data_IF_168211790483
#
_entry.id   IF_168211790483
#
_cell.length_a   1.000
_cell.length_b   1.000
_cell.length_c   1.000
_cell.angle_alpha   90.00
_cell.angle_beta   90.00
_cell.angle_gamma   90.00
#
_symmetry.space_group_name_H-M   'P 1'
#
loop_
_entity.id
_entity.type
_entity.pdbx_description
1 polymer ?
#
# COMPACT_ATOMS: atom_id res chain seq x y z
N UNK A 1 36.28 13.88 7.52
CA UNK A 1 35.14 13.98 6.37
C UNK A 1 34.00 13.66 6.58
N UNK A 2 33.40 14.09 6.84
CA UNK A 2 31.59 13.67 7.27
C UNK A 2 31.14 13.51 5.78
N UNK A 3 30.61 12.15 5.28
CA UNK A 3 30.09 12.24 4.44
C UNK A 3 28.87 12.34 4.72
N UNK A 4 27.85 12.80 4.27
CA UNK A 4 26.25 13.03 4.09
C UNK A 4 25.28 14.06 4.20
N UNK A 5 24.55 13.98 3.58
CA UNK A 5 24.10 15.11 2.80
C UNK A 5 22.57 14.57 3.92
N UNK A 6 21.80 15.40 4.06
CA UNK A 6 20.64 14.51 4.83
C UNK A 6 19.82 13.94 4.68
N UNK A 7 19.15 12.66 5.36
CA UNK A 7 19.24 11.50 4.83
C UNK A 7 17.73 11.80 4.24
N UNK A 8 17.66 10.55 3.48
CA UNK A 8 16.17 10.77 2.61
C UNK A 8 15.14 10.30 2.71
N UNK A 9 15.25 9.16 3.52
CA UNK A 9 14.65 8.43 3.95
C UNK A 9 13.83 7.18 2.60
N UNK A 10 14.25 7.30 1.70
CA UNK A 10 14.56 6.51 0.52
C UNK A 10 16.09 5.26 0.27
N UNK A 11 16.58 4.92 1.08
CA UNK A 11 17.66 3.90 0.97
C UNK A 11 16.79 2.60 0.90
N UNK A 12 17.52 1.47 0.25
CA UNK A 12 16.95 0.21 0.42
C UNK A 12 16.93 -0.67 1.53
N UNK A 13 17.85 -0.74 2.21
CA UNK A 13 17.85 -1.68 3.61
C UNK A 13 16.78 -0.61 4.45
N UNK A 14 16.23 0.65 4.37
CA UNK A 14 15.55 1.13 5.72
C UNK A 14 13.74 0.60 4.46
N UNK A 15 13.96 0.91 3.42
CA UNK A 15 13.08 0.31 2.48
C UNK A 15 12.77 -1.01 3.00
N UNK A 16 13.25 -2.04 2.69
CA UNK A 16 13.22 -3.93 2.71
C UNK A 16 12.69 -4.06 4.50
N UNK A 17 13.17 -2.98 5.50
CA UNK A 17 12.79 -3.15 7.00
C UNK A 17 11.03 -2.77 7.22
N UNK A 18 10.89 -1.55 6.55
CA UNK A 18 9.65 -1.09 6.46
C UNK A 18 8.47 -2.05 5.50
N UNK A 19 9.15 -2.34 4.59
CA UNK A 19 8.05 -3.49 3.85
C UNK A 19 7.72 -4.80 4.92
N UNK A 20 9.02 -5.57 5.62
CA UNK A 20 9.11 -6.11 6.20
C UNK A 20 8.04 -6.36 7.39
N UNK A 21 7.72 -5.32 8.23
CA UNK A 21 7.11 -4.68 9.16
C UNK A 21 5.81 -4.64 8.95
N UNK A 22 5.28 -3.84 7.66
CA UNK A 22 4.27 -3.31 7.24
C UNK A 22 3.13 -4.82 6.37
N UNK A 23 4.11 -5.72 6.00
CA UNK A 23 3.40 -6.82 5.31
C UNK A 23 2.82 -7.48 6.23
N UNK A 24 3.42 -7.28 7.80
CA UNK A 24 2.85 -8.46 8.95
C UNK A 24 1.71 -7.44 9.33
N UNK A 25 1.20 -6.93 8.81
CA UNK A 25 -0.49 -5.98 9.17
C UNK A 25 -1.10 -5.83 8.19
N UNK A 26 -1.16 -7.00 6.54
CA UNK A 26 -1.64 -6.84 6.41
C UNK A 26 -3.52 -7.14 6.51
N UNK A 27 -4.39 -6.53 6.00
CA UNK A 27 -6.26 -6.78 6.36
C UNK A 27 -6.19 -7.67 5.81
N UNK A 28 -6.06 -8.02 4.38
CA UNK A 28 -6.02 -8.84 3.46
C UNK A 28 -5.14 -9.91 3.04
N UNK A 29 -4.55 -10.24 3.45
CA UNK A 29 -3.33 -11.23 3.28
C UNK A 29 -3.73 -12.32 2.46
N UNK A 30 -3.09 -12.97 1.24
CA UNK A 30 -3.65 -13.99 0.20
C UNK A 30 -3.06 -15.74 1.32
N UNK A 31 -2.10 -15.42 2.06
CA UNK A 31 -1.87 -16.46 2.80
C UNK A 31 -2.94 -16.73 3.75
N UNK A 32 -3.82 -16.00 4.26
CA UNK A 32 -5.12 -16.09 4.99
C UNK A 32 -5.75 -17.61 4.42
N UNK A 33 -6.72 -18.18 4.97
CA UNK A 33 -7.17 -19.70 4.84
C UNK A 33 -8.95 -19.12 4.30
N UNK A 34 -9.35 -17.56 5.02
CA UNK A 34 -10.72 -17.12 4.72
C UNK A 34 -10.44 -15.97 3.28
N UNK A 35 -9.24 -16.13 2.44
CA UNK A 35 -8.97 -15.08 1.50
C UNK A 35 -10.07 -15.49 0.13
N UNK A 36 -10.87 -14.55 0.37
CA UNK A 36 -11.85 -15.08 -1.13
C UNK A 36 -11.36 -14.18 -2.43
N UNK A 37 -11.52 -15.10 -3.31
CA UNK A 37 -11.16 -14.72 -4.74
C UNK A 37 -12.03 -12.93 -5.42
N UNK A 38 -13.03 -12.72 -5.23
CA UNK A 38 -13.25 -11.18 -5.41
C UNK A 38 -12.72 -10.27 -4.36
N UNK A 39 -11.43 -10.33 -3.62
CA UNK A 39 -10.59 -9.46 -3.05
C UNK A 39 -9.44 -9.31 -4.03
N UNK A 40 -9.03 -10.47 -4.80
CA UNK A 40 -8.41 -10.02 -5.96
C UNK A 40 -8.68 -8.85 -6.83
N UNK A 41 -9.69 -8.84 -7.25
CA UNK A 41 -9.78 -7.55 -8.27
C UNK A 41 -10.67 -6.35 -7.30
N UNK A 42 -10.41 -6.53 -5.97
CA UNK A 42 -10.62 -5.11 -4.61
C UNK A 42 -9.36 -4.69 -4.15
N UNK A 43 -8.04 -4.34 -4.69
CA UNK A 43 -7.04 -3.98 -4.55
C UNK A 43 -7.04 -2.51 -4.02
N UNK A 44 -6.21 -2.46 -3.52
CA UNK A 44 -5.63 -0.84 -2.82
C UNK A 44 -5.24 0.18 -4.00
N UNK A 45 -4.52 -0.41 -4.94
CA UNK A 45 -3.91 0.46 -6.08
C UNK A 45 -5.20 0.24 -7.25
N UNK A 46 -5.35 -0.35 -7.04
CA UNK A 46 -7.08 -0.29 -7.98
C UNK A 46 -8.28 0.55 -7.84
N UNK A 47 -7.97 0.80 -6.57
CA UNK A 47 -9.43 1.90 -5.73
C UNK A 47 -9.16 3.73 -6.29
N UNK A 48 -10.12 3.90 -6.53
CA UNK A 48 -10.09 5.51 -6.72
C UNK A 48 -9.68 6.21 -5.52
N UNK A 49 -9.62 5.65 -4.50
CA UNK A 49 -9.24 6.79 -3.29
C UNK A 49 -7.57 6.07 -2.84
N UNK A 50 -6.96 6.05 -3.65
CA UNK A 50 -5.48 5.10 -3.15
C UNK A 50 -4.89 6.43 -4.40
N UNK A 51 -3.32 6.76 -3.57
CA UNK A 51 -2.47 7.76 -3.44
C UNK A 51 -1.32 6.82 -3.77
N UNK A 52 -0.33 6.57 -4.77
CA UNK A 52 1.23 6.14 -4.36
C UNK A 52 1.92 6.62 -3.82
N UNK A 53 2.78 6.35 -3.44
CA UNK A 53 3.69 7.09 -2.64
C UNK A 53 5.03 7.73 -3.68
N UNK A 54 5.99 8.06 -3.37
CA UNK A 54 6.84 8.23 -4.16
C UNK A 54 8.23 7.62 -3.66
N UNK A 55 9.31 7.52 -4.61
CA UNK A 55 10.68 6.77 -4.62
C UNK A 55 10.37 5.23 -4.48
N UNK A 56 11.01 4.59 -3.81
CA UNK A 56 11.09 3.04 -4.13
C UNK A 56 9.94 2.57 -3.25
N UNK A 57 9.54 2.75 -1.79
CA UNK A 57 8.44 2.57 -0.88
C UNK A 57 6.91 2.65 -2.31
N UNK A 58 7.29 3.48 -3.20
CA UNK A 58 6.04 3.92 -4.17
C UNK A 58 5.98 2.62 -5.19
N UNK A 59 6.57 1.25 -5.61
CA UNK A 59 6.37 0.34 -5.68
C UNK A 59 5.46 0.14 -5.51
N UNK A 60 5.14 -0.26 -4.09
CA UNK A 60 4.35 -1.54 -3.07
C UNK A 60 3.59 -0.71 -2.55
N UNK A 61 3.48 0.21 -2.49
CA UNK A 61 2.81 1.23 -1.01
C UNK A 61 2.76 2.74 -1.47
N UNK A 62 0.83 2.82 -0.90
CA UNK A 62 -0.35 4.23 -1.18
C UNK A 62 -0.38 3.99 -0.35
N UNK A 63 -1.28 5.97 0.24
CA UNK A 63 -1.84 6.47 1.12
C UNK A 63 -3.80 5.86 0.81
N UNK A 64 -4.58 5.23 1.92
CA UNK A 64 -5.81 5.51 1.63
C UNK A 64 -6.45 6.93 1.81
N UNK A 65 -7.05 7.65 0.91
CA UNK A 65 -8.09 8.66 1.42
C UNK A 65 -9.16 8.67 0.80
N UNK A 66 -9.50 7.23 1.46
CA UNK A 66 -11.54 7.28 1.39
C UNK A 66 -11.49 7.53 3.00
N UNK A 67 -12.74 8.82 3.25
CA UNK A 67 -12.84 8.63 4.44
C UNK A 67 -13.83 7.76 5.41
N UNK A 68 -14.67 6.85 4.54
CA UNK A 68 -15.47 5.81 4.85
C UNK A 68 -14.74 4.45 5.33
N UNK A 69 -13.23 4.53 4.85
CA UNK A 69 -12.42 3.53 5.15
C UNK A 69 -11.79 3.42 6.41
N UNK A 70 -11.37 2.12 7.33
CA UNK A 70 -10.71 2.02 8.64
C UNK A 70 -9.30 2.55 8.26
N UNK A 71 -8.89 2.70 7.15
CA UNK A 71 -7.38 3.02 6.55
C UNK A 71 -7.18 4.60 6.75
N UNK A 72 -8.28 5.25 6.16
CA UNK A 72 -8.16 6.85 5.72
C UNK A 72 -6.84 7.72 6.61
N UNK A 73 -6.05 8.17 5.82
CA UNK A 73 -4.71 8.60 6.27
C UNK A 73 -4.16 7.82 6.29
N UNK A 74 -3.75 6.51 5.86
CA UNK A 74 -2.36 5.25 6.32
C UNK A 74 -2.02 4.88 5.24
N UNK A 75 -0.89 4.66 5.06
CA UNK A 75 0.02 3.59 4.41
C UNK A 75 -0.61 2.62 4.06
N UNK A 76 -1.18 1.71 3.45
CA UNK A 76 -1.25 0.65 2.71
C UNK A 76 -0.54 -0.01 1.77
N UNK A 77 -0.42 -1.21 1.26
CA UNK A 77 -0.01 -2.46 0.51
C UNK A 77 -0.91 -2.14 -0.59
N UNK A 78 -0.36 -2.18 -1.83
CA UNK A 78 -1.07 -1.86 -3.00
C UNK A 78 -2.44 -3.19 -3.42
N UNK A 79 -1.51 -4.31 -2.77
CA UNK A 79 -2.22 -5.79 -3.18
C UNK A 79 -3.04 -6.03 -1.69
N UNK A 80 -3.06 -5.31 -0.68
CA UNK A 80 -4.09 -5.48 -0.14
C UNK A 80 -5.67 -4.84 -0.20
N UNK A 81 -6.67 -5.06 0.69
CA UNK A 81 -7.72 -4.05 0.40
C UNK A 81 -8.76 -4.05 1.38
N UNK A 82 -9.86 -3.09 1.65
CA UNK A 82 -11.02 -3.04 2.52
C UNK A 82 -12.85 -3.58 2.15
N UNK A 83 -13.25 -3.25 2.54
CA UNK A 83 -14.74 -3.83 2.48
C UNK A 83 -15.66 -2.41 1.77
N UNK A 84 -14.78 -0.87 1.77
CA UNK A 84 -14.83 0.47 1.13
C UNK A 84 -13.90 0.39 -0.69
N UNK A 85 -13.67 -0.66 -0.60
CA UNK A 85 -13.21 -0.39 -2.31
C UNK A 85 -13.85 0.14 -3.04
N UNK A 86 -13.79 0.87 -4.15
CA UNK A 86 -14.34 1.21 -5.21
C UNK A 86 -13.87 1.51 -6.51
N UNK A 87 -13.74 0.92 -7.27
CA UNK A 87 -12.36 0.74 -8.49
C UNK A 87 -13.02 1.76 -9.26
N UNK A 88 -11.04 2.03 -9.83
CA UNK A 88 -10.82 3.25 -10.93
C UNK A 88 -11.50 2.87 -11.78
N UNK A 89 -12.66 4.09 -12.32
CA UNK A 89 -13.47 3.75 -13.85
C UNK A 89 -12.73 3.19 -15.17
N UNK A 90 -11.35 3.74 -15.36
CA UNK A 90 -10.08 3.94 -16.06
C UNK A 90 -9.49 2.55 -15.85
N UNK A 91 -9.66 1.74 -15.03
CA UNK A 91 -9.09 -0.04 -14.80
C UNK A 91 -7.71 0.17 -14.29
N UNK A 92 -6.85 1.29 -14.21
CA UNK A 92 -5.46 1.81 -13.57
C UNK A 92 -5.29 1.08 -12.22
N UNK A 93 -4.13 0.31 -12.25
CA UNK A 93 -3.80 0.37 -10.68
C UNK A 93 -2.55 0.78 -10.98
N UNK A 94 -1.88 1.11 -8.92
CA UNK A 94 -0.83 1.67 -8.57
C UNK A 94 -1.00 3.62 -8.66
#
# INVERSE_FOLDING_TARGET
MAFGGPWTGDDQEHNDECHARWDASLHRSTAQPDYLDEWYDAQCGGCRFWIGLSGQLGQDYGACTNPASPFDGRVRFEHDGCARFTGREDGSFG
#
